data_IF_425686185207
#
_entry.id   IF_425686185207
#
_cell.length_a   1.000
_cell.length_b   1.000
_cell.length_c   1.000
_cell.angle_alpha   90.00
_cell.angle_beta   90.00
_cell.angle_gamma   90.00
#
_symmetry.space_group_name_H-M   'P 1'
#
loop_
_entity.id
_entity.type
_entity.pdbx_description
1 polymer ?
#
# COMPACT_ATOMS: atom_id res chain seq x y z
N UNK A 1 12.76 -3.14 -9.13
CA UNK A 1 13.43 -2.31 -9.13
C UNK A 1 14.90 -2.09 -8.04
N UNK A 2 15.79 -1.44 -8.80
CA UNK A 2 16.99 -1.79 -8.04
C UNK A 2 17.04 -0.68 -7.16
N UNK A 3 17.45 -0.76 -5.49
CA UNK A 3 17.86 -0.02 -4.38
C UNK A 3 19.07 0.59 -4.47
N UNK A 4 19.91 1.75 -4.03
CA UNK A 4 21.18 1.71 -3.70
C UNK A 4 20.98 2.33 -2.73
N UNK A 5 22.44 2.71 -1.68
CA UNK A 5 22.69 3.00 -0.59
C UNK A 5 22.03 4.48 -0.15
N UNK A 6 22.21 5.02 -1.49
CA UNK A 6 21.68 6.51 -1.14
C UNK A 6 20.34 6.73 -1.38
N UNK A 7 19.23 5.33 -1.51
CA UNK A 7 17.84 5.64 -1.68
C UNK A 7 17.28 5.99 -0.66
N UNK A 8 16.68 7.13 -0.75
CA UNK A 8 15.59 7.57 0.54
C UNK A 8 14.76 6.38 0.68
N UNK A 9 14.41 6.12 2.66
CA UNK A 9 14.47 5.42 3.66
C UNK A 9 12.27 5.24 2.81
N UNK A 10 11.87 5.92 2.33
CA UNK A 10 10.53 6.30 2.05
C UNK A 10 10.62 5.11 0.58
N UNK A 11 11.43 5.73 -0.17
CA UNK A 11 11.14 4.52 -1.72
C UNK A 11 11.81 3.48 -1.42
N UNK A 12 12.44 2.85 -0.22
CA UNK A 12 12.71 1.63 0.22
C UNK A 12 11.16 1.03 0.82
N UNK A 13 11.26 1.76 1.76
CA UNK A 13 9.94 0.86 2.43
C UNK A 13 8.62 0.98 1.66
N UNK A 14 8.52 1.63 1.26
CA UNK A 14 6.88 1.68 0.28
C UNK A 14 7.69 0.88 -1.19
N UNK A 15 8.69 0.68 -1.76
CA UNK A 15 9.12 0.01 -3.06
C UNK A 15 9.21 0.85 -4.18
N UNK A 16 8.49 2.54 -3.80
CA UNK A 16 8.15 2.83 -5.08
C UNK A 16 6.35 2.32 -5.41
N UNK A 17 5.77 1.33 -5.28
CA UNK A 17 4.78 0.96 -5.26
C UNK A 17 3.48 1.86 -4.59
N UNK A 18 2.29 1.88 -5.33
CA UNK A 18 1.28 2.57 -5.35
C UNK A 18 0.49 2.38 -3.39
N UNK A 19 0.68 3.83 -2.71
CA UNK A 19 0.46 3.85 -1.90
C UNK A 19 -1.48 3.54 -1.14
N UNK A 20 -1.89 2.43 -0.79
CA UNK A 20 -2.90 2.00 -0.84
C UNK A 20 -4.00 3.27 0.59
N UNK A 21 -3.27 3.89 1.31
CA UNK A 21 -3.61 4.34 2.28
C UNK A 21 -4.08 5.41 1.31
N UNK A 22 -4.00 6.43 0.10
CA UNK A 22 -4.20 7.77 -0.76
C UNK A 22 -5.28 7.13 -1.87
N UNK A 23 -5.45 5.76 -1.54
CA UNK A 23 -6.74 5.44 -2.47
C UNK A 23 -8.12 6.07 -2.03
N UNK A 24 -8.89 6.72 -3.32
CA UNK A 24 -10.23 7.01 -2.80
C UNK A 24 -11.29 5.65 -2.08
N UNK A 25 -11.88 6.44 -1.60
CA UNK A 25 -12.82 5.22 -0.62
C UNK A 25 -13.96 4.43 -1.73
N UNK A 26 -14.54 5.64 -2.72
CA UNK A 26 -15.49 5.43 -4.41
C UNK A 26 -15.08 4.43 -5.16
N UNK A 27 -13.38 4.48 -5.17
CA UNK A 27 -12.90 3.55 -6.29
C UNK A 27 -12.36 2.11 -5.43
N UNK A 28 -12.50 2.03 -4.21
CA UNK A 28 -12.10 0.87 -3.56
C UNK A 28 -13.82 -0.04 -3.07
N UNK A 29 -14.68 0.49 -3.28
CA UNK A 29 -15.96 0.55 -3.10
C UNK A 29 -16.67 -0.46 -4.40
N UNK A 30 -15.92 0.47 -5.78
CA UNK A 30 -16.43 0.10 -6.95
C UNK A 30 -16.04 -0.94 -7.47
N UNK A 31 -14.40 -1.29 -7.10
CA UNK A 31 -13.54 -2.33 -7.26
C UNK A 31 -13.75 -3.55 -6.62
N UNK A 32 -14.14 -3.68 -5.28
CA UNK A 32 -14.39 -4.64 -4.69
C UNK A 32 -15.41 -4.90 -4.10
N UNK A 33 -16.62 -3.99 -4.19
CA UNK A 33 -17.80 -4.31 -3.85
C UNK A 33 -18.51 -3.96 -4.94
N UNK A 34 -18.76 -3.72 -6.32
CA UNK A 34 -19.57 -3.38 -6.95
C UNK A 34 -20.26 -2.22 -6.94
N UNK A 35 -19.66 -1.28 -6.34
CA UNK A 35 -20.14 0.24 -5.81
C UNK A 35 -21.17 0.08 -4.74
N UNK A 36 -21.33 -0.72 -4.27
CA UNK A 36 -21.94 -0.83 -2.78
C UNK A 36 -21.31 0.45 -1.70
N UNK A 37 -22.40 0.93 -1.25
CA UNK A 37 -22.07 2.48 0.00
C UNK A 37 -21.15 3.28 -0.66
N UNK A 38 -21.09 3.85 -2.29
CA UNK A 38 -20.23 4.28 -2.98
C UNK A 38 -21.47 5.47 -2.62
N UNK A 39 -21.35 6.91 -1.95
CA UNK A 39 -21.44 7.85 -2.21
C UNK A 39 -20.79 9.28 -2.65
N UNK A 40 -21.70 10.34 -3.48
CA UNK A 40 -21.13 11.45 -3.76
C UNK A 40 -19.80 12.28 -3.18
N UNK A 41 -20.82 12.09 -1.53
CA UNK A 41 -20.09 12.96 -0.70
C UNK A 41 -18.87 12.31 -0.38
N UNK A 42 -18.13 10.86 -0.82
CA UNK A 42 -17.16 10.07 0.02
C UNK A 42 -15.81 9.98 -1.17
N UNK A 43 -16.72 11.24 -2.41
CA UNK A 43 -15.72 10.84 -4.03
C UNK A 43 -13.96 11.43 -3.43
N UNK A 44 -14.06 12.31 -2.53
CA UNK A 44 -12.57 12.89 -2.26
C UNK A 44 -12.01 11.71 -0.66
N UNK A 45 -12.65 11.36 -0.23
CA UNK A 45 -12.39 10.60 0.96
C UNK A 45 -11.12 9.38 0.50
N UNK A 46 -10.64 9.09 1.45
CA UNK A 46 -8.92 8.27 1.44
C UNK A 46 -9.03 7.35 2.30
N UNK A 47 -8.63 6.06 1.81
CA UNK A 47 -8.51 4.85 2.87
C UNK A 47 -8.19 5.23 4.17
N UNK A 48 -7.61 5.79 4.20
CA UNK A 48 -6.47 5.89 5.45
C UNK A 48 -7.27 6.58 6.54
N UNK A 49 -8.31 7.55 5.76
CA UNK A 49 -9.49 8.34 6.55
C UNK A 49 -10.84 7.50 6.83
N UNK A 50 -11.07 6.65 6.03
CA UNK A 50 -12.52 5.93 6.06
C UNK A 50 -11.87 4.72 7.23
N UNK A 51 -10.96 4.10 7.27
CA UNK A 51 -10.54 2.90 8.34
C UNK A 51 -10.79 3.08 9.85
N UNK A 52 -10.40 4.67 9.67
CA UNK A 52 -10.40 5.68 11.53
C UNK A 52 -12.24 5.42 11.72
N UNK A 53 -12.88 5.45 11.36
CA UNK A 53 -14.31 5.58 11.53
C UNK A 53 -15.09 4.85 10.16
N UNK A 54 -15.38 3.76 9.87
CA UNK A 54 -16.04 3.27 8.93
C UNK A 54 -17.35 3.27 8.62
N UNK A 55 -18.05 4.06 9.75
CA UNK A 55 -19.58 4.42 10.32
C UNK A 55 -19.90 5.44 10.00
N UNK A 56 -19.17 6.45 10.09
CA UNK A 56 -19.12 8.17 9.62
C UNK A 56 -19.18 7.87 7.73
N UNK A 57 -18.84 7.02 7.43
CA UNK A 57 -18.76 7.37 5.44
C UNK A 57 -19.49 6.19 4.69
N UNK A 58 -20.01 4.66 5.67
CA UNK A 58 -21.21 3.99 4.99
C UNK A 58 -22.31 4.05 6.30
N UNK A 59 -23.43 5.14 6.03
CA UNK A 59 -24.44 5.30 7.30
C UNK A 59 -25.32 4.00 7.17
N UNK A 60 -25.40 3.12 6.25
CA UNK A 60 -25.93 2.25 5.87
C UNK A 60 -25.48 0.76 6.43
N UNK A 61 -25.66 0.61 7.80
CA UNK A 61 -25.06 -0.48 8.60
C UNK A 61 -25.50 -1.64 7.92
N UNK A 62 -26.43 -2.33 7.06
CA UNK A 62 -26.40 -3.68 6.58
C UNK A 62 -25.12 -4.20 5.41
N UNK A 63 -24.71 -2.60 4.84
CA UNK A 63 -23.92 -2.64 3.73
C UNK A 63 -22.97 -2.86 4.73
N UNK A 64 -22.53 -1.81 5.57
CA UNK A 64 -21.08 -1.87 6.46
C UNK A 64 -21.19 -3.08 7.06
N UNK A 65 -21.59 -4.06 7.53
CA UNK A 65 -21.57 -5.14 8.25
C UNK A 65 -21.47 -6.31 6.64
N UNK A 66 -21.99 -6.45 6.03
CA UNK A 66 -21.54 -7.04 5.25
C UNK A 66 -19.94 -7.11 4.49
N UNK A 67 -19.61 -5.53 4.29
CA UNK A 67 -18.26 -4.93 3.66
C UNK A 67 -17.50 -5.68 4.68
N UNK A 68 -17.35 -5.54 6.15
CA UNK A 68 -16.90 -5.71 7.34
C UNK A 68 -16.41 -7.56 7.01
N UNK A 69 -17.28 -8.38 6.68
CA UNK A 69 -17.33 -9.81 6.76
C UNK A 69 -16.18 -10.26 6.04
N UNK A 70 -15.79 -9.43 4.67
CA UNK A 70 -15.10 -9.74 3.84
C UNK A 70 -13.17 -9.91 3.73
N UNK A 71 -13.30 -10.41 3.43
CA UNK A 71 -11.70 -10.66 3.23
C UNK A 71 -11.06 -9.95 3.02
N UNK A 72 -11.85 -9.36 1.76
CA UNK A 72 -11.12 -7.69 1.51
C UNK A 72 -11.06 -7.18 2.02
N UNK A 73 -11.98 -6.24 2.81
CA UNK A 73 -11.70 -5.29 3.87
C UNK A 73 -10.72 -5.83 4.75
N UNK A 74 -10.85 -6.78 5.28
CA UNK A 74 -9.80 -6.94 6.33
C UNK A 74 -8.16 -7.02 5.85
N UNK A 75 -7.83 -7.26 4.35
CA UNK A 75 -6.79 -7.30 3.99
C UNK A 75 -6.73 -5.84 3.71
N UNK A 76 -7.69 -5.24 3.15
CA UNK A 76 -7.16 -3.64 2.52
C UNK A 76 -7.10 -2.90 4.05
N UNK A 77 -7.66 -3.16 4.97
CA UNK A 77 -7.64 -2.60 6.52
C UNK A 77 -5.91 -2.60 7.28
N UNK A 78 -5.83 -4.24 7.05
CA UNK A 78 -4.42 -4.24 7.05
C UNK A 78 -3.23 -3.42 6.70
N UNK A 79 -3.46 -3.52 5.34
CA UNK A 79 -2.38 -2.50 4.50
C UNK A 79 -2.37 -0.93 4.68
N UNK A 80 -3.25 -0.55 4.57
CA UNK A 80 -3.54 0.97 4.91
C UNK A 80 -3.02 1.09 6.49
N UNK A 81 -3.37 0.19 7.50
CA UNK A 81 -2.33 0.41 8.73
C UNK A 81 -1.85 0.63 9.02
N UNK A 82 -0.62 -0.90 7.89
CA UNK A 82 0.63 -0.34 7.83
C UNK A 82 1.65 0.18 7.30
N UNK A 83 1.05 0.86 6.07
CA UNK A 83 1.54 1.92 5.56
C UNK A 83 1.27 3.25 6.34
N UNK A 84 0.30 3.71 7.22
CA UNK A 84 0.23 4.83 8.20
C UNK A 84 1.23 4.85 9.48
N UNK A 85 1.29 3.53 9.38
CA UNK A 85 2.42 2.83 10.57
C UNK A 85 3.66 2.94 10.25
N UNK A 86 4.21 2.98 8.99
CA UNK A 86 5.34 3.19 8.00
C UNK A 86 5.66 4.60 7.92
N UNK A 87 5.27 5.47 7.40
CA UNK A 87 5.05 6.78 7.34
C UNK A 87 5.01 7.53 8.35
N UNK A 88 4.59 7.10 9.31
CA UNK A 88 4.86 7.94 10.96
C UNK A 88 6.09 7.19 11.43
N UNK A 89 6.94 6.22 10.74
CA UNK A 89 7.89 5.76 11.46
C UNK A 89 9.20 6.43 10.45
N UNK A 90 9.31 6.89 8.87
CA UNK A 90 9.58 7.49 8.36
C UNK A 90 9.79 9.26 8.78
N UNK A 91 8.43 10.21 9.19
CA UNK A 91 8.75 10.77 10.18
C UNK A 91 9.53 11.09 11.00
N UNK A 92 9.42 9.98 12.01
CA UNK A 92 10.16 9.77 13.02
C UNK A 92 11.48 9.84 13.00
N UNK A 93 12.14 8.81 12.00
CA UNK A 93 13.86 9.21 11.13
C UNK A 93 14.54 10.15 10.37
N UNK A 94 12.94 11.27 9.89
CA UNK A 94 13.36 12.66 9.29
C UNK A 94 13.96 13.18 10.48
N UNK A 95 13.10 13.65 11.70
CA UNK A 95 12.95 14.14 12.47
C UNK A 95 14.86 14.03 13.07
N UNK A 96 15.18 12.85 13.10
CA UNK A 96 16.29 12.28 13.34
C UNK A 96 17.22 11.86 12.79
N UNK A 97 17.42 12.88 11.49
CA UNK A 97 18.12 13.50 10.10
C UNK A 97 18.54 12.02 9.88
N UNK A 98 17.46 10.95 9.75
CA UNK A 98 17.60 9.70 9.53
C UNK A 98 17.05 9.66 7.23
N UNK A 99 17.39 10.03 6.60
CA UNK A 99 16.37 10.19 5.70
C UNK A 99 16.93 9.29 4.45
N UNK A 100 18.09 8.37 4.47
CA UNK A 100 18.50 7.65 3.43
C UNK A 100 18.66 6.17 4.06
N UNK A 101 19.23 4.87 3.06
CA UNK A 101 19.41 3.82 3.32
C UNK A 101 21.02 4.09 3.87
N UNK A 102 22.13 4.75 4.07
CA UNK A 102 23.23 5.15 4.31
C UNK A 102 22.96 5.62 5.91
N UNK A 103 21.84 6.44 6.03
CA UNK A 103 21.16 7.58 7.32
C UNK A 103 20.95 6.20 8.01
N UNK A 104 20.15 5.22 7.80
CA UNK A 104 19.44 4.20 8.66
C UNK A 104 20.92 3.30 8.81
N UNK A 105 22.49 3.02 8.23
CA UNK A 105 23.35 1.94 8.24
C UNK A 105 24.15 2.62 9.23
N UNK A 106 24.08 3.79 9.26
CA UNK A 106 24.95 5.24 10.53
C UNK A 106 24.22 5.41 11.89
N UNK A 107 22.87 5.04 11.94
CA UNK A 107 21.86 5.33 12.84
C UNK A 107 22.20 4.74 14.33
N UNK A 108 22.27 5.22 15.19
CA UNK A 108 22.61 5.38 16.42
C UNK A 108 21.46 3.73 16.94
N UNK A 109 22.14 2.82 17.96
CA UNK A 109 20.65 2.56 18.64
C UNK A 109 19.93 2.88 18.96
N UNK A 110 19.77 4.23 19.98
CA UNK A 110 18.67 4.77 20.40
C UNK A 110 17.42 5.52 19.24
N UNK A 111 18.19 5.86 18.23
CA UNK A 111 17.12 6.22 16.67
C UNK A 111 16.69 4.78 15.97
N UNK A 112 17.45 3.95 16.39
CA UNK A 112 16.70 2.44 15.90
C UNK A 112 15.90 1.95 16.31
N UNK A 113 15.81 2.54 17.74
CA UNK A 113 14.52 1.94 18.97
C UNK A 113 13.87 2.63 18.57
N UNK A 114 13.18 3.65 18.14
CA UNK A 114 12.18 4.58 17.96
C UNK A 114 11.39 3.97 16.74
N UNK A 115 11.97 3.41 15.92
CA UNK A 115 10.81 2.71 14.85
C UNK A 115 10.20 1.57 14.86
N UNK A 116 9.04 1.15 14.70
CA UNK A 116 8.75 -0.07 14.71
C UNK A 116 9.00 -0.99 14.37
N UNK A 117 9.75 -2.05 14.98
CA UNK A 117 10.42 -3.77 14.56
C UNK A 117 10.28 -3.86 13.46
N UNK A 118 8.69 -3.99 12.61
CA UNK A 118 9.15 -4.05 10.73
C UNK A 118 9.38 -3.25 10.29
N UNK A 119 9.66 -2.04 10.20
CA UNK A 119 10.34 -1.17 10.00
C UNK A 119 11.66 -1.45 9.89
N UNK A 120 13.02 -1.66 10.97
CA UNK A 120 13.73 -1.66 11.12
C UNK A 120 13.96 -3.65 10.46
N UNK A 121 13.64 -4.12 10.70
CA UNK A 121 13.59 -5.21 9.59
C UNK A 121 13.40 -5.19 8.47
N UNK A 122 12.95 -4.38 7.73
CA UNK A 122 12.43 -4.23 6.13
C UNK A 122 13.68 -3.29 5.99
N UNK A 123 14.54 -1.86 6.37
CA UNK A 123 15.58 -1.35 6.07
C UNK A 123 16.60 -2.07 6.06
N UNK A 124 16.76 -3.56 7.30
CA UNK A 124 18.26 -3.93 7.41
C UNK A 124 17.89 -4.80 6.37
N UNK A 125 17.00 -5.91 5.64
CA UNK A 125 16.49 -6.52 4.88
C UNK A 125 17.50 -5.96 3.60
N UNK A 126 16.61 -4.80 3.21
CA UNK A 126 17.42 -3.83 2.27
C UNK A 126 18.55 -3.47 2.21
N UNK A 127 19.31 -3.54 3.36
CA UNK A 127 20.59 -2.72 3.80
C UNK A 127 21.47 -3.81 3.04
N UNK A 128 20.83 -5.51 3.63
CA UNK A 128 21.71 -6.40 3.44
C UNK A 128 21.48 -7.00 1.67
N UNK A 129 20.93 -6.67 1.00
CA UNK A 129 20.17 -6.88 -0.50
C UNK A 129 21.29 -6.23 -1.28
N UNK A 130 21.27 -4.98 -0.84
CA UNK A 130 22.30 -3.39 -1.40
C UNK A 130 23.41 -3.95 -1.20
N UNK A 131 24.06 -4.80 -0.75
CA UNK A 131 25.51 -5.14 0.13
C UNK A 131 25.88 -6.48 -0.65
N UNK A 132 24.66 -7.16 -1.13
CA UNK A 132 25.03 -8.85 -1.58
C UNK A 132 24.03 -8.65 -2.85
N UNK A 133 24.29 -8.03 -3.92
CA UNK A 133 23.57 -7.57 -5.21
C UNK A 133 22.98 -9.31 -5.63
N UNK A 134 24.00 -10.48 -5.44
CA UNK A 134 23.78 -11.54 -5.89
C UNK A 134 22.34 -12.06 -5.13
N UNK A 135 22.03 -12.01 -4.18
CA UNK A 135 20.59 -12.44 -3.33
C UNK A 135 19.18 -11.53 -3.80
N UNK A 136 19.55 -10.24 -4.28
CA UNK A 136 18.39 -9.32 -5.20
C UNK A 136 17.57 -10.32 -6.41
N UNK A 137 19.07 -11.06 -7.16
CA UNK A 137 18.09 -11.52 -7.83
C UNK A 137 17.30 -12.87 -7.92
N UNK A 138 17.51 -13.58 -6.63
CA UNK A 138 16.32 -14.83 -5.87
C UNK A 138 14.85 -14.28 -5.40
N UNK A 139 15.02 -12.82 -4.99
CA UNK A 139 13.82 -12.18 -3.98
C UNK A 139 12.76 -11.36 -5.13
N UNK A 140 13.15 -11.06 -6.38
CA UNK A 140 12.44 -10.43 -7.42
C UNK A 140 11.87 -11.84 -8.38
N UNK A 141 12.34 -12.98 -8.25
CA UNK A 141 11.87 -14.57 -8.29
C UNK A 141 10.56 -14.67 -7.63
N UNK A 142 10.49 -14.34 -6.46
CA UNK A 142 9.42 -14.74 -5.62
C UNK A 142 8.46 -13.53 -5.72
N UNK A 143 8.61 -12.30 -6.03
CA UNK A 143 8.14 -11.22 -5.90
C UNK A 143 6.71 -11.55 -7.34
N UNK A 144 7.54 -11.90 -8.29
CA UNK A 144 6.99 -12.69 -9.74
C UNK A 144 5.75 -13.61 -9.56
N UNK A 145 5.83 -14.09 -8.81
CA UNK A 145 4.84 -15.32 -8.11
C UNK A 145 3.73 -14.80 -7.12
N UNK A 146 4.11 -14.03 -6.28
CA UNK A 146 3.26 -12.97 -6.00
C UNK A 146 2.30 -12.01 -6.55
N UNK A 147 3.14 -11.46 -8.01
CA UNK A 147 2.56 -10.69 -8.79
C UNK A 147 1.78 -11.35 -9.91
N UNK A 148 2.10 -12.60 -10.32
CA UNK A 148 1.85 -13.37 -11.54
C UNK A 148 0.06 -13.65 -10.77
N UNK A 149 -0.13 -14.11 -9.56
CA UNK A 149 -1.20 -14.26 -9.06
C UNK A 149 -2.06 -13.21 -9.15
N UNK A 150 -1.64 -12.00 -8.81
CA UNK A 150 -2.20 -10.67 -8.59
C UNK A 150 -2.63 -10.01 -10.06
N UNK A 151 -1.99 -10.14 -10.98
CA UNK A 151 -1.98 -9.90 -12.15
C UNK A 151 -3.03 -10.58 -13.11
N UNK A 152 -2.83 -12.20 -12.97
CA UNK A 152 -4.09 -12.74 -13.63
C UNK A 152 -5.86 -12.46 -12.96
N UNK A 153 -5.51 -12.08 -11.75
CA UNK A 153 -6.95 -11.65 -11.38
C UNK A 153 -7.30 -10.48 -11.52
N UNK A 154 -6.59 -9.66 -12.17
CA UNK A 154 -6.44 -8.01 -12.52
C UNK A 154 -6.77 -8.15 -13.98
N UNK A 155 -6.02 -8.81 -14.88
CA UNK A 155 -6.32 -8.95 -16.64
C UNK A 155 -7.56 -9.64 -17.05
N UNK A 156 -8.32 -10.15 -16.23
CA UNK A 156 -9.47 -10.75 -16.62
C UNK A 156 -10.65 -9.67 -16.39
N UNK A 157 -10.68 -8.28 -15.80
CA UNK A 157 -11.92 -7.27 -15.42
C UNK A 157 -11.31 -5.90 -16.29
N UNK A 158 -9.99 -5.79 -17.30
CA UNK A 158 -10.32 -4.67 -18.14
C UNK A 158 -10.32 -4.91 -19.78
N UNK A 159 -11.07 -6.26 -19.76
CA UNK A 159 -11.07 -6.40 -21.12
C UNK A 159 -12.80 -6.04 -22.05
N UNK A 160 -13.20 -5.53 -21.34
CA UNK A 160 -14.92 -5.17 -21.80
C UNK A 160 -15.03 -3.31 -21.78
N UNK A 161 -13.99 -2.44 -22.22
CA UNK A 161 -14.67 -1.53 -22.57
C UNK A 161 -14.04 -0.86 -23.63
N UNK A 162 -14.27 -1.60 -25.18
CA UNK A 162 -14.71 -0.96 -26.39
C UNK A 162 -15.66 -1.01 -27.42
N UNK A 163 -16.56 0.08 -27.12
CA UNK A 163 -17.35 0.08 -28.54
C UNK A 163 -17.94 -0.73 -29.36
N UNK A 164 -19.47 -0.17 -29.16
CA UNK A 164 -20.29 -0.49 -30.09
C UNK A 164 -21.87 0.40 -29.84
N UNK A 165 -22.49 0.69 -30.52
CA UNK A 165 -21.56 1.39 -32.19
C UNK A 165 -22.95 2.68 -32.66
N UNK A 166 -23.18 3.32 -33.55
CA UNK A 166 -24.06 4.67 -33.90
C UNK A 166 -25.31 3.63 -34.61
N UNK A 167 -26.19 4.02 -34.79
CA UNK A 167 -27.42 3.70 -36.25
C UNK A 167 -28.10 4.75 -35.69
N UNK A 168 -27.97 5.48 -36.82
CA UNK A 168 -29.77 6.41 -37.94
C UNK A 168 -30.74 5.89 -38.28
N UNK A 169 -31.09 7.00 -38.13
CA UNK A 169 -32.57 6.83 -39.12
C UNK A 169 -32.96 8.16 -38.82
#
# INVERSE_FOLDING_TARGET
MKFTISANIEDVLFRGEFRYREMELNDFLLLRFGGKGVLDANRSVLLEEFFKDPARYIRDEGVLNEIKTTHCYWRMERIVKGEVNMEENVKKLHYNHVSTLLGWSLATPEVKEIVHWITKQSLDAFLEDVRNPMRMSASNILEGFYESVYNARWSHVVKFLVARGREWK
#
